data_IF_265484351574
#
_entry.id   IF_265484351574
#
_cell.length_a   1.000
_cell.length_b   1.000
_cell.length_c   1.000
_cell.angle_alpha   90.00
_cell.angle_beta   90.00
_cell.angle_gamma   90.00
#
_symmetry.space_group_name_H-M   'P 1'
#
loop_
_entity.id
_entity.type
_entity.pdbx_description
1 polymer ?
#
# COMPACT_ATOMS: atom_id res chain seq x y z
N UNK A 1 -4.57 0.23 23.38
CA UNK A 1 -5.38 -0.79 23.12
C UNK A 1 -5.98 -1.30 24.21
N UNK A 2 -7.43 -1.49 23.77
CA UNK A 2 -8.31 -1.79 24.85
C UNK A 2 -8.34 -3.60 24.85
N UNK A 3 -7.69 -4.38 25.45
CA UNK A 3 -8.25 -6.23 25.72
C UNK A 3 -9.72 -6.19 24.97
N UNK A 4 -9.80 -6.73 23.93
CA UNK A 4 -11.29 -7.28 23.20
C UNK A 4 -12.01 -6.82 22.34
N UNK A 5 -11.30 -5.68 21.45
CA UNK A 5 -12.03 -4.67 20.85
C UNK A 5 -11.14 -4.61 19.66
N UNK A 6 -9.91 -4.68 19.62
CA UNK A 6 -8.68 -4.54 18.36
C UNK A 6 -9.18 -5.87 17.71
N UNK A 7 -8.67 -5.84 16.35
CA UNK A 7 -7.83 -6.96 15.61
C UNK A 7 -6.69 -7.43 15.65
N UNK A 8 -6.60 -8.46 15.39
CA UNK A 8 -4.99 -9.11 15.68
C UNK A 8 -4.17 -8.25 14.56
N UNK A 9 -3.38 -7.49 15.17
CA UNK A 9 -2.36 -7.20 14.25
C UNK A 9 -1.34 -7.95 13.48
N UNK A 10 -1.06 -8.18 12.09
CA UNK A 10 -0.33 -9.40 11.67
C UNK A 10 0.84 -8.49 10.69
N UNK A 11 2.00 -9.59 10.35
CA UNK A 11 2.73 -8.53 9.62
C UNK A 11 2.43 -9.23 7.94
N UNK A 12 2.17 -7.97 7.35
CA UNK A 12 1.19 -8.24 5.77
C UNK A 12 2.30 -8.13 5.00
N UNK A 13 2.49 -8.73 3.86
CA UNK A 13 2.72 -8.45 2.72
C UNK A 13 2.38 -7.68 1.65
N UNK A 14 2.58 -6.62 1.48
CA UNK A 14 1.77 -5.44 0.48
C UNK A 14 2.87 -6.10 -0.79
N UNK A 15 2.07 -6.35 -2.09
CA UNK A 15 2.18 -6.59 -3.28
C UNK A 15 1.76 -5.58 -4.01
N UNK A 16 2.93 -4.82 -5.04
CA UNK A 16 2.52 -3.30 -5.75
C UNK A 16 2.32 -4.19 -7.58
N UNK A 17 1.22 -3.94 -8.20
CA UNK A 17 1.54 -4.37 -9.63
C UNK A 17 2.41 -4.11 -10.40
N UNK A 18 3.22 -2.89 -9.99
CA UNK A 18 4.54 -2.05 -10.74
C UNK A 18 5.87 -3.23 -9.83
N UNK A 19 5.41 -4.53 -9.56
CA UNK A 19 6.51 -5.36 -8.70
C UNK A 19 7.15 -5.17 -7.31
N UNK A 20 6.90 -4.46 -6.83
CA UNK A 20 7.37 -3.36 -5.79
C UNK A 20 6.49 -4.09 -4.44
N UNK A 21 7.63 -4.90 -3.42
CA UNK A 21 6.46 -6.05 -2.60
C UNK A 21 7.64 -5.23 -1.33
N UNK A 22 6.68 -4.64 -0.25
CA UNK A 22 6.94 -4.32 1.36
C UNK A 22 5.96 -4.48 2.11
N UNK A 23 7.27 -4.84 3.49
CA UNK A 23 6.64 -5.70 4.58
C UNK A 23 6.04 -4.48 5.09
N UNK A 24 4.54 -4.28 6.12
CA UNK A 24 3.43 -3.43 6.29
C UNK A 24 3.03 -4.42 7.80
N UNK A 25 2.72 -3.96 8.61
CA UNK A 25 1.87 -4.37 10.02
C UNK A 25 0.17 -3.81 9.49
N UNK A 26 -0.42 -4.97 9.47
CA UNK A 26 -2.19 -4.83 9.05
C UNK A 26 -3.08 -5.93 9.91
N UNK A 27 -4.28 -5.87 9.73
CA UNK A 27 -5.49 -6.71 10.07
C UNK A 27 -5.29 -7.79 9.00
N UNK A 28 -4.49 -7.90 7.87
CA UNK A 28 -4.86 -8.45 6.91
C UNK A 28 -3.50 -9.12 6.58
N UNK A 29 -3.12 -10.47 5.80
CA UNK A 29 -1.55 -10.73 6.10
C UNK A 29 -1.08 -10.78 4.34
N UNK A 30 -2.00 -10.41 3.54
CA UNK A 30 -1.61 -10.10 2.18
C UNK A 30 -2.49 -9.30 1.69
N UNK A 31 -1.78 -8.00 1.01
CA UNK A 31 -2.45 -6.87 0.40
C UNK A 31 -1.75 -6.99 -1.16
N UNK A 32 -2.78 -7.02 -2.26
CA UNK A 32 -2.39 -6.36 -3.50
C UNK A 32 -2.60 -5.00 -3.43
N UNK A 33 -2.08 -3.83 -4.27
CA UNK A 33 -2.24 -2.57 -4.74
C UNK A 33 -1.70 -2.58 -5.87
N UNK A 34 -2.53 -1.82 -6.53
CA UNK A 34 -2.04 -1.51 -7.77
C UNK A 34 -0.99 -0.17 -8.35
N UNK A 35 -1.35 0.17 -7.37
CA UNK A 35 -0.17 1.84 -7.21
C UNK A 35 0.16 1.91 -5.95
N UNK A 36 1.73 1.96 -6.07
CA UNK A 36 2.26 2.25 -4.62
C UNK A 36 3.19 3.89 -4.93
N UNK A 37 3.24 4.27 -4.25
CA UNK A 37 3.93 5.49 -3.86
C UNK A 37 5.78 5.44 -4.85
N UNK A 38 5.96 4.60 -5.13
CA UNK A 38 7.34 4.58 -6.58
C UNK A 38 6.84 4.41 -7.24
N UNK A 39 5.20 4.13 -7.61
CA UNK A 39 4.85 4.14 -9.26
C UNK A 39 3.32 4.96 -9.54
N UNK A 40 2.85 5.88 -8.91
CA UNK A 40 1.53 6.97 -8.16
C UNK A 40 2.57 8.00 -8.83
N UNK A 41 2.05 8.64 -10.24
CA UNK A 41 2.34 9.68 -11.11
C UNK A 41 2.70 11.05 -9.97
N UNK A 42 2.05 10.92 -8.89
CA UNK A 42 1.94 12.15 -8.24
C UNK A 42 3.63 12.29 -7.17
N UNK A 43 3.94 11.07 -6.81
CA UNK A 43 5.24 10.88 -6.34
C UNK A 43 6.39 10.53 -6.99
N UNK A 44 5.92 10.58 -8.41
CA UNK A 44 7.30 10.24 -9.31
C UNK A 44 7.38 11.71 -9.82
N UNK A 45 6.93 12.89 -9.51
CA UNK A 45 7.18 13.83 -10.00
C UNK A 45 6.75 14.33 -11.65
N UNK A 46 6.37 13.61 -12.13
CA UNK A 46 5.97 13.41 -13.50
C UNK A 46 4.44 13.96 -13.99
N UNK A 47 3.74 14.95 -13.17
CA UNK A 47 2.42 15.35 -13.55
C UNK A 47 2.60 15.49 -15.13
N UNK A 48 2.06 14.52 -15.89
CA UNK A 48 1.31 14.71 -16.59
C UNK A 48 0.05 15.33 -16.74
N UNK A 49 -0.35 16.82 -16.45
CA UNK A 49 -1.70 17.06 -17.14
C UNK A 49 -1.99 17.26 -18.15
N UNK A 50 -3.45 16.09 -17.67
CA UNK A 50 -4.20 15.94 -18.91
C UNK A 50 -4.81 17.57 -19.00
N UNK A 51 -4.05 17.97 -19.77
CA UNK A 51 -4.80 19.11 -20.39
C UNK A 51 -5.67 18.66 -21.46
N UNK A 52 -7.12 18.69 -21.38
CA UNK A 52 -7.91 18.51 -21.65
C UNK A 52 -9.35 18.43 -20.69
#
# INVERSE_FOLDING_TARGET
MKKGIHPKYVECTVVCGCGNTWETRSTVPKIAVEICSACHPFYTGTQKFVDT
#
